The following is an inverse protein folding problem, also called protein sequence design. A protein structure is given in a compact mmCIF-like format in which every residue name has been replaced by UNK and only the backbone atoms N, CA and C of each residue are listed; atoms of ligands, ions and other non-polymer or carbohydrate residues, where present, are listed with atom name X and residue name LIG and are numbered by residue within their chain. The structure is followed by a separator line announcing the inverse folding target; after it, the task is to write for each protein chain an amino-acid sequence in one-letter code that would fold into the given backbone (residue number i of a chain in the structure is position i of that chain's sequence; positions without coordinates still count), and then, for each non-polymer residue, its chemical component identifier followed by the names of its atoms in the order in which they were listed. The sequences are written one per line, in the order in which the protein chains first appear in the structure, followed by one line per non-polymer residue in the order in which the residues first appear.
data_IF_874056133186
#
_entry.id   IF_874056133186
#
_cell.length_a   1.000
_cell.length_b   1.000
_cell.length_c   1.000
_cell.angle_alpha   90.00
_cell.angle_beta   90.00
_cell.angle_gamma   90.00
#
_symmetry.space_group_name_H-M   'P 1'
#
loop_
_entity.id
_entity.type
_entity.pdbx_description
1 polymer ?
#
# COMPACT_ATOMS: atom_id res chain seq x y z
N UNK A 1 -19.68 56.66 -22.54
CA UNK A 1 -18.68 55.42 -22.05
C UNK A 1 -19.14 54.53 -20.86
N UNK A 2 -20.11 54.07 -20.91
CA UNK A 2 -20.62 53.34 -19.55
C UNK A 2 -20.87 51.45 -19.73
N UNK A 3 -20.76 51.19 -20.80
CA UNK A 3 -21.57 50.05 -21.06
C UNK A 3 -20.28 48.58 -21.13
N UNK A 4 -19.10 49.06 -21.66
CA UNK A 4 -17.73 48.18 -21.25
C UNK A 4 -18.03 47.30 -20.72
N UNK A 5 -17.35 48.30 -19.06
CA UNK A 5 -17.06 47.57 -18.42
C UNK A 5 -17.89 46.34 -17.50
N UNK A 6 -19.35 46.75 -17.82
CA UNK A 6 -20.61 46.08 -17.14
C UNK A 6 -20.34 44.53 -17.72
N UNK A 7 -20.16 43.87 -19.00
CA UNK A 7 -20.17 43.00 -19.70
C UNK A 7 -18.93 42.18 -19.29
N UNK A 8 -17.31 42.55 -18.84
CA UNK A 8 -16.35 41.99 -18.39
C UNK A 8 -16.36 41.35 -17.02
N UNK A 9 -16.98 42.41 -16.53
CA UNK A 9 -16.78 41.97 -14.92
C UNK A 9 -17.84 40.67 -14.92
N UNK A 10 -19.06 40.49 -15.75
CA UNK A 10 -20.37 39.65 -15.70
C UNK A 10 -19.59 38.54 -16.14
N UNK A 11 -18.38 38.30 -17.41
CA UNK A 11 -17.52 37.08 -17.49
C UNK A 11 -16.73 37.05 -16.53
N UNK A 12 -15.74 37.50 -15.91
CA UNK A 12 -15.12 37.33 -15.08
C UNK A 12 -16.00 36.68 -13.51
N UNK A 13 -16.90 37.30 -13.50
CA UNK A 13 -17.55 36.78 -12.17
C UNK A 13 -18.04 34.68 -12.54
N UNK A 14 -18.58 35.08 -13.91
CA UNK A 14 -18.76 33.59 -14.78
C UNK A 14 -18.01 32.52 -14.58
N UNK A 15 -16.27 33.19 -14.80
CA UNK A 15 -14.80 32.46 -14.36
C UNK A 15 -14.98 32.21 -12.97
N UNK A 16 -15.27 32.76 -12.61
CA UNK A 16 -15.20 32.62 -10.94
C UNK A 16 -15.86 31.37 -10.57
N UNK A 17 -17.20 31.53 -11.28
CA UNK A 17 -18.35 30.95 -10.15
C UNK A 17 -18.07 29.62 -10.78
N UNK A 18 -17.35 29.23 -12.41
CA UNK A 18 -17.14 27.92 -12.77
C UNK A 18 -15.79 27.03 -12.53
N UNK A 19 -15.16 28.25 -11.69
CA UNK A 19 -13.57 27.19 -10.79
C UNK A 19 -13.90 27.03 -9.55
N UNK A 20 -15.11 27.41 -9.17
CA UNK A 20 -16.04 26.92 -7.93
C UNK A 20 -16.44 25.30 -7.48
N UNK A 21 -16.31 24.38 -8.36
CA UNK A 21 -16.63 23.13 -8.17
C UNK A 21 -15.02 22.85 -8.47
N UNK A 22 -14.36 23.05 -7.60
CA UNK A 22 -12.89 22.28 -6.88
C UNK A 22 -14.03 21.01 -6.34
N UNK A 23 -14.38 19.87 -6.84
CA UNK A 23 -14.63 18.69 -6.58
C UNK A 23 -14.12 18.21 -4.95
N UNK A 24 -15.46 18.42 -4.11
CA UNK A 24 -14.95 18.30 -2.53
C UNK A 24 -14.23 16.72 -2.22
N UNK A 25 -13.45 16.03 -3.72
CA UNK A 25 -12.65 15.10 -3.58
C UNK A 25 -11.36 15.67 -2.79
N UNK A 26 -10.73 15.17 -1.86
CA UNK A 26 -9.62 15.83 -1.26
C UNK A 26 -8.63 14.52 -1.51
N UNK A 27 -6.98 15.39 -2.30
CA UNK A 27 -6.02 14.69 -3.07
C UNK A 27 -5.78 13.19 -2.73
N UNK A 28 -5.63 12.31 -3.31
CA UNK A 28 -5.15 10.69 -2.50
C UNK A 28 -4.35 11.34 -1.84
N UNK A 29 -3.77 10.59 -0.69
CA UNK A 29 -2.70 10.40 0.45
C UNK A 29 -1.13 9.75 -0.19
N UNK A 30 -0.28 10.55 -0.65
CA UNK A 30 0.76 10.19 -0.90
C UNK A 30 1.59 9.26 0.16
N UNK A 31 1.94 7.71 -0.86
CA UNK A 31 2.05 6.37 -0.52
C UNK A 31 3.56 6.02 -0.66
N UNK A 32 4.38 5.81 -0.16
CA UNK A 32 5.93 5.77 -1.08
C UNK A 32 6.69 5.08 0.12
N UNK A 33 6.44 3.43 0.46
CA UNK A 33 6.91 2.86 1.27
C UNK A 33 8.67 2.36 0.90
N UNK A 34 8.99 2.08 1.96
CA UNK A 34 10.70 1.66 1.63
C UNK A 34 10.65 0.10 1.78
N UNK A 35 11.32 -0.55 1.44
CA UNK A 35 11.53 -1.77 1.67
C UNK A 35 12.37 -2.26 3.04
N UNK A 36 12.14 -3.28 3.79
CA UNK A 36 13.19 -2.88 5.18
C UNK A 36 14.22 -3.36 4.75
N UNK A 37 15.17 -3.05 5.02
CA UNK A 37 17.02 -3.40 4.84
C UNK A 37 17.20 -4.52 4.84
N UNK A 38 16.40 -5.29 6.44
CA UNK A 38 16.76 -6.78 6.53
C UNK A 38 16.61 -7.90 5.57
N UNK A 39 15.36 -7.06 4.33
CA UNK A 39 14.93 -8.06 3.55
C UNK A 39 16.56 -8.36 2.64
N UNK A 40 17.58 -7.71 2.32
CA UNK A 40 18.80 -7.94 2.07
C UNK A 40 19.87 -8.48 2.63
N UNK A 41 19.21 -9.20 3.81
CA UNK A 41 20.27 -9.77 4.72
C UNK A 41 19.83 -11.29 4.41
N UNK A 42 18.63 -11.35 3.73
CA UNK A 42 17.48 -12.75 3.88
C UNK A 42 18.63 -13.59 2.68
N UNK A 43 18.80 -14.66 2.78
CA UNK A 43 19.52 -15.62 2.12
C UNK A 43 18.50 -15.72 0.92
N UNK A 44 19.23 -15.54 -0.24
CA UNK A 44 18.59 -16.12 -1.78
C UNK A 44 18.03 -17.46 -1.60
N UNK A 45 16.92 -17.64 -2.06
CA UNK A 45 16.62 -18.69 -2.62
C UNK A 45 17.16 -19.21 -3.90
N UNK A 46 17.57 -20.58 -3.93
CA UNK A 46 18.51 -20.42 -5.77
C UNK A 46 17.34 -21.55 -6.45
N UNK A 47 16.28 -20.53 -6.73
CA UNK A 47 15.14 -20.69 -7.65
C UNK A 47 14.62 -19.89 -8.54
N UNK A 48 13.94 -19.98 -9.54
CA UNK A 48 13.47 -19.50 -10.73
C UNK A 48 11.49 -19.34 -10.27
N UNK A 49 11.05 -18.38 -9.58
CA UNK A 49 9.71 -18.01 -9.56
C UNK A 49 8.87 -17.42 -10.33
N UNK A 50 8.18 -17.66 -10.45
CA UNK A 50 6.85 -17.09 -11.40
C UNK A 50 6.00 -15.87 -10.02
N UNK A 51 6.18 -14.73 -10.17
CA UNK A 51 5.17 -13.56 -9.40
C UNK A 51 3.97 -13.67 -9.79
N UNK A 52 2.58 -14.00 -9.08
CA UNK A 52 1.28 -13.28 -9.27
C UNK A 52 0.88 -12.72 -8.11
N UNK A 53 0.21 -11.78 -8.42
CA UNK A 53 0.01 -10.81 -7.43
C UNK A 53 -1.45 -10.78 -7.84
N UNK A 54 -2.84 -10.76 -7.69
CA UNK A 54 -4.17 -10.55 -7.45
C UNK A 54 -4.12 -9.58 -8.05
N UNK A 55 -5.31 -9.03 -9.15
CA UNK A 55 -5.13 -7.91 -9.73
C UNK A 55 -6.32 -6.88 -8.74
N UNK A 56 -6.73 -7.62 -7.52
CA UNK A 56 -7.72 -6.65 -6.85
C UNK A 56 -6.67 -6.23 -5.80
N UNK A 57 -5.26 -6.92 -5.44
CA UNK A 57 -4.79 -6.21 -4.24
C UNK A 57 -3.93 -5.14 -5.21
N UNK A 58 -3.52 -5.37 -6.44
CA UNK A 58 -2.82 -4.49 -7.41
C UNK A 58 -3.13 -2.97 -7.48
N UNK A 59 -4.85 -2.80 -7.59
CA UNK A 59 -5.15 -1.69 -7.44
C UNK A 59 -6.28 -1.09 -6.51
N UNK A 60 -5.88 -1.70 -5.75
CA UNK A 60 -6.89 -1.70 -4.25
C UNK A 60 -6.50 -0.03 -4.11
N UNK A 61 -7.56 0.70 -3.65
CA UNK A 61 -7.94 1.71 -2.89
C UNK A 61 -8.56 1.64 -2.07
N UNK A 62 -8.09 2.40 -0.81
CA UNK A 62 -8.92 2.39 0.62
C UNK A 62 -9.62 3.73 0.78
N UNK A 63 -10.80 4.00 1.09
CA UNK A 63 -11.29 5.52 1.79
C UNK A 63 -11.74 5.02 3.41
N UNK A 64 -10.76 5.72 4.13
CA UNK A 64 -10.99 5.76 5.72
C UNK A 64 -10.98 7.23 5.94
N UNK A 65 -11.94 7.87 6.64
CA UNK A 65 -12.67 9.04 7.18
C UNK A 65 -11.19 9.22 8.77
N UNK A 66 -11.26 10.53 8.74
CA UNK A 66 -10.57 10.80 10.05
C UNK A 66 -11.50 11.54 11.36
N UNK A 67 -11.49 10.55 12.56
CA UNK A 67 -11.78 11.00 13.51
C UNK A 67 -10.83 11.98 14.66
N UNK A 68 -11.90 13.00 14.62
CA UNK A 68 -11.47 13.92 15.42
C UNK A 68 -11.75 13.76 16.98
N UNK A 69 -10.78 13.64 18.23
CA UNK A 69 -10.97 13.35 19.27
C UNK A 69 -10.92 14.74 20.39
N UNK A 70 -11.75 15.10 21.33
CA UNK A 70 -11.63 16.23 22.62
C UNK A 70 -12.02 15.06 23.74
N UNK A 71 -11.09 15.75 24.88
CA UNK A 71 -11.21 14.55 25.51
C UNK A 71 -11.52 13.35 25.71
N UNK A 72 -11.35 12.76 25.05
CA UNK A 72 -11.65 11.13 25.15
C UNK A 72 -12.98 10.78 24.71
N UNK A 73 -13.44 11.50 24.05
CA UNK A 73 -14.95 11.84 23.13
C UNK A 73 -14.90 12.00 21.65
N UNK A 74 -15.44 11.45 20.13
CA UNK A 74 -15.28 11.62 19.25
C UNK A 74 -16.35 13.13 19.04
N UNK A 75 -15.63 14.37 18.89
CA UNK A 75 -16.25 15.32 18.19
C UNK A 75 -16.64 15.27 17.37
N UNK A 76 -15.83 15.13 15.94
CA UNK A 76 -16.02 15.22 14.61
C UNK A 76 -15.72 14.06 13.37
N UNK A 77 -15.92 13.91 12.44
CA UNK A 77 -15.75 13.10 11.39
C UNK A 77 -15.02 13.78 9.99
N UNK A 78 -14.37 13.93 9.65
CA UNK A 78 -14.00 14.88 8.28
C UNK A 78 -14.39 13.49 7.39
N UNK A 79 -14.34 14.45 6.28
CA UNK A 79 -14.74 13.30 4.74
C UNK A 79 -13.69 12.47 4.29
N UNK A 80 -13.71 11.46 3.52
CA UNK A 80 -13.22 10.42 3.54
C UNK A 80 -11.44 10.60 2.95
N UNK A 81 -10.38 9.88 3.22
CA UNK A 81 -9.31 9.98 2.87
C UNK A 81 -9.09 8.90 1.97
N UNK A 82 -8.70 8.97 0.53
CA UNK A 82 -8.20 7.67 -0.42
C UNK A 82 -6.75 7.33 -0.36
N UNK A 83 -6.63 6.39 -0.04
CA UNK A 83 -5.46 5.68 0.03
C UNK A 83 -5.32 4.60 -0.67
N UNK A 84 -4.61 4.94 -2.12
CA UNK A 84 -4.15 3.95 -2.99
C UNK A 84 -3.14 3.34 -2.98
N UNK A 85 -2.93 2.05 -1.79
CA UNK A 85 -1.88 1.42 -1.33
C UNK A 85 -1.79 0.17 -2.35
N UNK A 86 -2.66 -0.08 -3.24
CA UNK A 86 -2.38 -1.64 -3.92
C UNK A 86 -1.08 -1.52 -4.84
N UNK A 87 -1.16 -0.60 -5.56
CA UNK A 87 0.08 -0.44 -6.58
C UNK A 87 1.56 -0.51 -5.47
N UNK A 88 1.96 0.58 -4.75
CA UNK A 88 2.93 0.41 -3.98
C UNK A 88 3.25 -0.82 -3.29
N UNK A 89 2.22 -1.48 -2.29
CA UNK A 89 2.42 -2.51 -2.06
C UNK A 89 2.76 -3.51 -2.88
N UNK A 90 2.43 -4.18 -4.12
CA UNK A 90 2.44 -5.13 -5.14
C UNK A 90 3.73 -4.63 -5.64
N UNK A 91 4.20 -3.14 -6.10
CA UNK A 91 5.81 -3.00 -6.41
C UNK A 91 6.66 -3.65 -4.99
N UNK A 92 6.61 -3.14 -3.70
CA UNK A 92 7.19 -3.55 -3.10
C UNK A 92 7.37 -5.16 -3.07
N UNK A 93 6.84 -5.79 -3.17
CA UNK A 93 6.53 -7.37 -3.04
C UNK A 93 7.42 -7.83 -4.32
N UNK A 94 7.41 -6.81 -5.34
CA UNK A 94 8.02 -7.45 -6.19
C UNK A 94 9.83 -7.26 -6.59
N UNK A 95 10.03 -5.83 -5.79
CA UNK A 95 11.19 -5.60 -5.52
C UNK A 95 11.70 -6.65 -3.99
N UNK A 96 11.12 -6.93 -3.32
CA UNK A 96 11.48 -7.85 -1.95
C UNK A 96 11.75 -9.37 -3.45
N UNK A 97 10.80 -10.20 -3.81
CA UNK A 97 10.70 -10.78 -4.63
C UNK A 97 12.04 -11.15 -5.14
N UNK A 98 12.33 -10.08 -5.87
CA UNK A 98 13.80 -9.69 -6.73
C UNK A 98 14.65 -10.34 -5.85
N UNK A 99 14.97 -9.92 -4.52
CA UNK A 99 15.73 -10.40 -3.51
C UNK A 99 16.16 -11.36 -3.22
N UNK A 100 14.79 -11.81 -2.46
CA UNK A 100 15.25 -13.54 -2.19
C UNK A 100 15.38 -14.67 -2.62
N UNK A 101 14.51 -14.45 -4.64
CA UNK A 101 14.54 -15.33 -5.49
C UNK A 101 16.07 -15.18 -6.52
N UNK A 102 16.34 -16.10 -7.02
CA UNK A 102 17.57 -16.37 -8.17
C UNK A 102 16.77 -15.61 -9.22
N UNK A 103 15.01 -15.80 -9.75
CA UNK A 103 15.14 -14.59 -10.62
C UNK A 103 13.15 -15.07 -10.48
N UNK A 104 13.07 -14.04 -10.89
CA UNK A 104 11.44 -13.21 -10.93
C UNK A 104 10.83 -13.24 -12.47
N UNK A 105 9.76 -14.04 -12.28
CA UNK A 105 8.96 -13.68 -13.64
C UNK A 105 7.53 -13.07 -13.30
N UNK A 106 7.22 -11.88 -13.37
CA UNK A 106 5.83 -11.05 -13.22
C UNK A 106 4.46 -11.83 -14.05
N UNK A 107 3.89 -12.53 -13.62
CA UNK A 107 3.01 -13.12 -14.34
C UNK A 107 1.50 -12.41 -13.83
N UNK A 108 0.77 -12.05 -15.59
CA UNK A 108 -0.54 -11.65 -15.28
C UNK A 108 -1.98 -11.94 -15.18
N UNK A 109 -1.15 -13.67 -15.44
CA UNK A 109 -2.36 -14.94 -14.99
C UNK A 109 -1.58 -16.09 -14.56
N UNK A 110 -2.20 -16.71 -13.93
CA UNK A 110 -2.31 -18.06 -13.24
C UNK A 110 -1.96 -19.08 -14.19
N UNK A 111 -2.40 -18.77 -15.29
CA UNK A 111 -2.43 -20.00 -16.65
C UNK A 111 -1.26 -19.80 -17.71
N UNK A 112 -0.42 -18.87 -17.80
CA UNK A 112 0.62 -18.04 -18.32
C UNK A 112 2.09 -18.84 -17.53
N UNK A 113 1.59 -20.15 -17.34
CA UNK A 113 3.28 -20.99 -17.09
C UNK A 113 3.96 -21.66 -18.58
N UNK A 114 2.96 -20.59 -19.25
CA UNK A 114 3.23 -21.14 -20.81
C UNK A 114 4.09 -20.15 -21.32
N UNK A 115 5.45 -20.20 -21.39
CA UNK A 115 6.50 -19.90 -22.79
C UNK A 115 6.71 -18.59 -23.20
N UNK A 116 7.66 -17.60 -21.98
CA UNK A 116 8.57 -16.94 -23.07
C UNK A 116 10.19 -16.51 -22.88
N UNK A 117 10.43 -17.18 -21.46
CA UNK A 117 11.51 -17.13 -21.08
C UNK A 117 12.16 -18.67 -21.59
N UNK A 118 13.58 -18.90 -21.59
CA UNK A 118 14.15 -19.85 -21.87
C UNK A 118 14.69 -20.96 -20.48
N UNK A 119 13.43 -20.59 -19.51
CA UNK A 119 14.34 -21.26 -18.23
C UNK A 119 12.72 -21.43 -17.65
N UNK A 120 12.93 -22.65 -17.26
CA UNK A 120 11.39 -23.36 -16.59
C UNK A 120 11.40 -22.89 -15.25
N UNK A 121 10.45 -22.22 -14.68
CA UNK A 121 9.79 -21.82 -13.42
C UNK A 121 10.11 -23.26 -12.61
N UNK A 122 10.45 -22.63 -11.26
CA UNK A 122 10.75 -24.06 -10.48
C UNK A 122 9.44 -23.75 -9.46
N UNK A 123 8.60 -22.70 -9.27
CA UNK A 123 7.38 -22.99 -8.73
C UNK A 123 6.68 -21.36 -8.78
N UNK A 124 5.70 -20.95 -8.25
CA UNK A 124 4.65 -19.91 -8.27
C UNK A 124 4.29 -19.35 -6.97
N UNK A 125 4.71 -17.90 -6.77
CA UNK A 125 4.43 -17.86 -5.74
C UNK A 125 3.30 -16.38 -5.56
N UNK A 126 1.79 -16.63 -5.09
CA UNK A 126 0.53 -16.25 -4.84
C UNK A 126 0.90 -15.12 -4.22
N UNK A 127 0.12 -14.42 -4.06
CA UNK A 127 0.21 -13.04 -3.03
C UNK A 127 -1.45 -12.33 -3.58
N UNK A 128 -2.47 -12.10 -2.54
CA UNK A 128 -3.67 -12.15 -2.33
C UNK A 128 -4.31 -11.11 -1.27
N UNK A 129 -4.46 -9.73 -1.15
CA UNK A 129 -5.23 -8.82 -0.19
C UNK A 129 -6.12 -9.97 0.41
N UNK A 130 -5.64 -10.35 1.69
CA UNK A 130 -6.92 -10.95 2.58
C UNK A 130 -8.04 -9.77 3.29
N UNK A 131 -7.17 -8.76 4.40
CA UNK A 131 -7.56 -7.34 5.04
C UNK A 131 -7.04 -6.20 5.02
N UNK A 132 -7.54 -5.11 4.71
CA UNK A 132 -7.03 -3.75 5.28
C UNK A 132 -8.15 -3.02 6.11
N UNK A 133 -7.89 -2.09 7.12
CA UNK A 133 -8.55 -1.38 7.80
C UNK A 133 -7.52 -0.08 8.44
N UNK A 134 -7.79 1.03 7.72
CA UNK A 134 -7.52 2.32 7.84
C UNK A 134 -8.03 3.12 9.31
N UNK A 135 -7.35 2.84 10.69
CA UNK A 135 -7.76 4.08 11.30
C UNK A 135 -7.26 5.32 11.42
N UNK A 136 -7.74 6.61 11.48
CA UNK A 136 -7.48 8.07 11.31
C UNK A 136 -7.84 8.83 12.24
N UNK A 137 -7.10 9.19 13.36
CA UNK A 137 -7.81 10.23 14.59
C UNK A 137 -6.48 11.66 14.56
N UNK A 138 -7.18 12.64 14.99
CA UNK A 138 -6.67 13.45 15.85
C UNK A 138 -6.85 13.86 17.13
N UNK A 139 -6.18 13.94 17.70
CA UNK A 139 -6.39 14.58 19.42
C UNK A 139 -6.18 15.76 19.72
N UNK A 140 -7.47 16.51 19.45
CA UNK A 140 -7.31 18.15 19.62
C UNK A 140 -6.58 18.56 21.00
N UNK A 141 -6.43 18.47 22.17
CA UNK A 141 -5.89 18.59 23.07
C UNK A 141 -4.49 18.48 23.56
N UNK A 142 -3.58 18.11 21.99
CA UNK A 142 -2.77 18.13 22.31
C UNK A 142 -2.07 17.73 20.73
N UNK A 143 -2.80 18.25 20.08
CA UNK A 143 -2.44 18.56 18.73
C UNK A 143 -1.64 17.14 17.82
N UNK A 144 -1.94 16.55 17.92
CA UNK A 144 -1.60 15.12 17.72
C UNK A 144 -2.25 14.51 16.32
N UNK A 145 -1.88 13.96 15.31
CA UNK A 145 -2.82 13.00 14.28
C UNK A 145 -1.91 11.47 14.46
N UNK A 146 -2.80 11.04 14.47
CA UNK A 146 -2.43 8.91 14.71
C UNK A 146 -2.84 8.49 13.23
N UNK A 147 -2.32 7.86 12.43
CA UNK A 147 -2.81 6.99 12.17
C UNK A 147 -2.53 5.12 11.99
N UNK A 148 -3.64 4.72 12.39
CA UNK A 148 -3.04 2.72 12.45
C UNK A 148 -3.74 2.17 10.73
N UNK A 149 -2.91 1.63 10.15
CA UNK A 149 -3.07 0.63 9.19
C UNK A 149 -3.06 -1.19 9.32
N UNK A 150 -4.03 -1.37 9.72
CA UNK A 150 -3.93 -3.26 10.03
C UNK A 150 -4.12 -3.89 8.63
N UNK A 151 -3.16 -4.18 7.98
CA UNK A 151 -3.00 -4.82 6.58
C UNK A 151 -2.52 -6.52 6.93
N UNK A 152 -3.54 -7.27 5.98
CA UNK A 152 -2.93 -8.29 5.98
C UNK A 152 -2.93 -9.19 4.28
N UNK A 153 -2.34 -9.74 3.62
CA UNK A 153 -2.07 -10.63 2.93
C UNK A 153 -2.26 -12.13 3.12
N UNK A 154 -2.45 -13.03 1.87
CA UNK A 154 -2.44 -14.75 2.27
C UNK A 154 -1.02 -14.46 0.74
N UNK A 155 -0.46 -15.15 1.03
CA UNK A 155 0.49 -15.55 0.38
C UNK A 155 0.78 -17.85 0.34
N UNK A 156 0.59 -17.72 -0.79
CA UNK A 156 1.13 -19.41 -1.35
C UNK A 156 2.59 -19.89 -2.65
N UNK A 157 2.92 -20.81 -2.04
CA UNK A 157 4.04 -21.28 -2.86
C UNK A 157 3.44 -22.65 -3.77
N UNK A 158 3.25 -22.62 -5.25
CA UNK A 158 2.68 -23.19 -5.67
C UNK A 158 4.09 -24.07 -6.72
N UNK A 159 3.95 -25.38 -6.66
CA UNK A 159 4.68 -25.91 -7.90
C UNK A 159 4.24 -25.40 -9.35
N UNK A 160 5.16 -26.04 -10.10
CA UNK A 160 4.77 -25.94 -11.59
C UNK A 160 3.73 -26.52 -12.04
N UNK A 161 3.00 -27.28 -11.70
CA UNK A 161 2.28 -28.31 -11.84
C UNK A 161 0.81 -27.34 -11.06
N UNK A 162 0.71 -26.23 -10.12
CA UNK A 162 0.13 -25.59 -9.76
C UNK A 162 -0.84 -26.06 -8.28
N UNK A 163 0.19 -27.29 -7.89
CA UNK A 163 -0.05 -28.08 -6.80
C UNK A 163 0.32 -26.94 -5.33
N UNK A 164 -0.08 -26.61 -4.26
CA UNK A 164 0.25 -26.39 -2.86
C UNK A 164 1.29 -26.69 -2.08
N UNK A 165 2.16 -25.93 -2.44
CA UNK A 165 3.44 -26.52 -1.55
C UNK A 165 3.46 -25.74 0.27
N UNK A 166 2.91 -24.79 -0.30
CA UNK A 166 3.16 -23.99 1.07
C UNK A 166 1.72 -22.60 1.19
N UNK A 167 1.21 -22.50 2.21
CA UNK A 167 0.69 -21.09 1.93
C UNK A 167 0.50 -20.46 3.99
N UNK A 168 0.48 -19.25 4.01
CA UNK A 168 0.27 -18.29 5.45
C UNK A 168 -0.33 -17.04 4.72
N UNK A 169 -1.00 -16.77 5.70
CA UNK A 169 -1.52 -15.33 6.20
C UNK A 169 -0.55 -14.81 6.85
N UNK A 170 -0.29 -13.34 6.76
CA UNK A 170 0.49 -12.24 6.93
C UNK A 170 -0.07 -11.66 7.52
N UNK A 171 0.14 -10.83 9.03
CA UNK A 171 -0.84 -9.79 9.11
C UNK A 171 -0.10 -8.42 9.95
N UNK A 172 0.43 -7.46 9.95
CA UNK A 172 0.34 -6.45 10.57
C UNK A 172 0.18 -4.93 10.68
N UNK A 173 0.57 -4.28 11.69
CA UNK A 173 -0.29 -3.12 12.30
C UNK A 173 1.00 -2.13 11.92
N UNK A 174 0.95 -1.35 10.81
CA UNK A 174 1.49 -0.08 10.76
C UNK A 174 0.99 1.27 11.33
N UNK A 175 2.13 2.10 11.84
CA UNK A 175 1.70 3.00 13.11
C UNK A 175 2.44 4.43 12.05
N UNK A 176 1.35 5.52 12.66
CA UNK A 176 1.77 6.98 12.19
C UNK A 176 1.85 7.79 13.17
N UNK A 177 2.54 8.70 13.56
CA UNK A 177 2.40 9.75 14.48
C UNK A 177 2.93 11.03 13.82
N UNK A 178 1.80 12.09 14.08
CA UNK A 178 2.13 13.39 13.26
C UNK A 178 1.88 14.71 14.40
N UNK A 179 2.68 15.82 14.72
CA UNK A 179 2.29 16.28 15.71
C UNK A 179 2.34 18.27 15.02
N UNK A 180 1.89 19.19 15.49
CA UNK A 180 1.89 20.26 14.93
C UNK A 180 3.09 20.68 16.09
N UNK A 181 4.12 20.95 15.47
CA UNK A 181 5.27 21.59 15.31
C UNK A 181 5.12 23.40 15.87
N UNK A 182 4.46 24.12 14.49
CA UNK A 182 4.32 25.26 14.47
C UNK A 182 2.86 25.98 14.25
N UNK A 183 2.30 26.99 14.19
CA UNK A 183 1.21 27.92 13.73
C UNK A 183 0.98 27.58 12.25
N UNK A 184 1.83 27.63 11.50
CA UNK A 184 1.34 27.33 9.71
C UNK A 184 1.79 26.44 9.54
N UNK A 185 1.98 25.26 10.02
CA UNK A 185 1.10 23.69 10.50
C UNK A 185 0.06 23.72 10.99
N UNK A 186 -0.11 24.32 11.81
CA UNK A 186 -1.51 24.33 12.54
C UNK A 186 -2.36 24.26 11.19
N UNK A 187 -2.05 25.73 10.52
CA UNK A 187 -3.07 26.00 9.67
C UNK A 187 -2.84 25.53 8.40
N UNK A 188 -1.62 24.53 8.17
CA UNK A 188 -2.02 23.51 7.06
C UNK A 188 -2.80 22.47 7.23
N UNK A 189 -2.63 21.82 8.47
CA UNK A 189 -3.38 21.32 9.03
C UNK A 189 -4.71 20.88 8.83
N UNK A 190 -5.26 22.78 8.63
CA UNK A 190 -6.97 22.53 8.81
C UNK A 190 -7.29 23.05 7.70
N UNK A 191 -6.85 22.41 6.81
CA UNK A 191 -6.71 22.85 5.09
C UNK A 191 -6.63 21.76 4.46
N UNK A 192 -5.30 20.92 4.45
CA UNK A 192 -4.63 19.54 3.71
C UNK A 192 -5.10 19.05 4.45
N UNK A 193 -4.82 18.55 5.70
CA UNK A 193 -4.50 17.89 6.59
C UNK A 193 -3.56 17.15 7.25
N UNK A 194 -3.59 16.31 8.25
CA UNK A 194 -2.37 15.81 8.74
C UNK A 194 -1.53 14.40 8.00
N UNK A 195 -0.11 14.18 7.95
CA UNK A 195 0.60 13.42 7.32
C UNK A 195 -0.01 11.85 7.53
N UNK A 196 -1.10 11.27 7.52
CA UNK A 196 -1.28 9.68 7.79
C UNK A 196 -0.29 8.62 6.90
N UNK A 197 0.22 8.88 5.64
CA UNK A 197 0.67 8.44 5.09
C UNK A 197 1.52 7.46 5.60
N UNK A 198 2.88 7.71 6.62
CA UNK A 198 3.35 7.02 7.36
C UNK A 198 2.60 5.84 8.05
N UNK A 199 1.96 5.81 8.23
CA UNK A 199 1.19 4.40 9.32
C UNK A 199 1.10 3.51 7.85
N UNK A 200 0.62 3.86 6.73
CA UNK A 200 0.68 3.04 5.41
C UNK A 200 2.00 2.75 5.16
N UNK A 201 3.13 3.65 5.05
CA UNK A 201 4.16 3.22 4.44
C UNK A 201 4.81 1.72 5.65
N UNK A 202 4.60 2.18 6.79
CA UNK A 202 5.00 1.29 8.01
C UNK A 202 4.42 -0.09 7.74
N UNK A 203 3.30 -0.57 7.59
CA UNK A 203 2.61 -1.54 7.18
C UNK A 203 3.31 -2.07 6.27
N UNK A 204 3.32 -1.61 4.76
CA UNK A 204 4.20 -2.33 3.72
C UNK A 204 5.17 -2.08 3.93
N UNK A 205 6.10 -2.10 4.80
CA UNK A 205 7.88 -2.51 5.00
C UNK A 205 7.75 -3.50 5.90
N UNK A 206 6.38 -3.35 6.80
CA UNK A 206 6.29 -4.81 7.40
C UNK A 206 5.99 -5.77 7.05
N UNK A 207 5.17 -5.45 6.40
CA UNK A 207 4.31 -6.95 5.72
C UNK A 207 5.50 -7.61 4.49
N UNK A 208 6.03 -6.72 4.16
CA UNK A 208 7.31 -7.49 2.81
C UNK A 208 8.32 -7.88 3.71
N UNK A 209 8.77 -7.47 4.34
CA UNK A 209 9.96 -8.45 5.80
C UNK A 209 9.09 -9.59 6.03
N UNK A 210 8.06 -9.58 6.85
CA UNK A 210 7.73 -10.64 7.28
C UNK A 210 7.57 -11.84 5.88
N UNK A 211 6.63 -11.60 5.10
CA UNK A 211 6.86 -12.34 3.36
C UNK A 211 7.89 -13.09 3.28
N UNK A 212 8.79 -12.03 2.99
CA UNK A 212 10.61 -12.85 2.57
C UNK A 212 10.84 -13.98 3.93
N UNK A 213 10.85 -13.19 5.43
CA UNK A 213 11.42 -14.34 6.48
C UNK A 213 10.50 -15.55 6.37
N UNK A 214 8.98 -15.37 5.76
CA UNK A 214 8.48 -16.64 5.79
C UNK A 214 8.70 -17.74 4.37
N UNK A 215 8.72 -17.30 3.73
CA UNK A 215 9.23 -17.52 2.52
C UNK A 215 10.72 -18.23 2.78
N UNK A 216 11.74 -17.76 3.19
CA UNK A 216 13.18 -17.91 3.36
C UNK A 216 13.57 -18.92 4.30
N UNK A 217 12.76 -18.73 5.27
CA UNK A 217 12.73 -19.93 6.20
C UNK A 217 11.66 -21.40 6.30
N UNK A 218 10.63 -20.90 5.53
CA UNK A 218 9.45 -21.87 5.12
C UNK A 218 10.33 -23.86 5.52
N UNK A 219 10.31 -24.37 6.31
CA UNK A 219 10.79 -25.86 6.16
C UNK A 219 9.93 -26.66 4.50
N UNK A 220 8.60 -26.23 4.26
CA UNK A 220 8.14 -26.93 3.34
C UNK A 220 8.75 -26.90 1.84
N UNK A 221 8.90 -24.74 2.03
CA UNK A 221 9.51 -24.02 0.38
C UNK A 221 10.77 -25.07 0.63
N UNK A 222 11.99 -25.28 1.84
CA UNK A 222 13.40 -25.68 1.46
C UNK A 222 13.29 -27.23 1.16
N UNK A 223 12.02 -27.69 1.78
CA UNK A 223 12.34 -29.72 1.79
C UNK A 223 12.00 -29.63 -0.08
N UNK A 224 11.37 -28.93 -0.86
CA UNK A 224 10.49 -28.88 -2.07
C UNK A 224 11.49 -28.38 -2.96
N UNK A 225 12.45 -27.35 -2.65
CA UNK A 225 13.32 -27.34 -3.41
C UNK A 225 14.63 -28.20 -3.46
N UNK A 226 15.49 -29.18 -2.38
CA UNK A 226 16.14 -29.82 -2.06
C UNK A 226 15.56 -31.50 -2.66
N UNK A 227 14.15 -31.37 -3.23
CA UNK A 227 13.87 -32.28 -3.55
C UNK A 227 14.27 -32.60 -5.30
N UNK A 228 13.82 -31.49 -5.82
CA UNK A 228 13.76 -30.88 -7.19
C UNK A 228 15.69 -30.88 -7.64
N UNK A 229 16.07 -30.33 -6.82
CA UNK A 229 17.47 -30.66 -7.32
C UNK A 229 18.53 -31.45 -6.99
N UNK A 230 17.77 -32.74 -6.70
CA UNK A 230 18.59 -34.40 -6.85
C UNK A 230 18.27 -34.97 -8.08
#
# INVERSE_FOLDING_TARGET
MKSFASKYISVFLSILALSGCLSGQRPPVSISPKLDKRVYQETQLPINVGLYIEPRLRSYVQEAPIKQHEAGAQFYTFPNFVFPFGEPLSLKIEEMSKIIFKKIVVLDNLQNTAYEMSEALDGILTVALKNSDIELYIEQSVWRAIGRHDLSITAAFLDPKQNKIWESDIAVEGKGLDFVTSRVEQEWWMTTGPRFGPAVDDSIQQITYELAQKITTSKEILAYIHKEKR
#
